data_IF_910674642589
#
_entry.id   IF_910674642589
#
_cell.length_a   1.000
_cell.length_b   1.000
_cell.length_c   1.000
_cell.angle_alpha   90.00
_cell.angle_beta   90.00
_cell.angle_gamma   90.00
#
_symmetry.space_group_name_H-M   'P 1'
#
loop_
_entity.id
_entity.type
_entity.pdbx_description
1 polymer ?
#
# COMPACT_ATOMS: atom_id res chain seq x y z
N UNK A 1 -15.95 28.26 22.34
CA UNK A 1 -17.12 28.21 21.39
C UNK A 1 -17.51 26.44 22.22
N UNK A 2 -16.85 25.54 22.08
CA UNK A 2 -17.10 24.12 23.01
C UNK A 2 -17.43 24.29 24.51
N UNK A 3 -16.81 24.67 25.26
CA UNK A 3 -17.12 24.48 26.32
C UNK A 3 -17.61 25.13 27.44
N UNK A 4 -18.18 24.46 28.04
CA UNK A 4 -19.44 24.76 29.50
C UNK A 4 -19.03 24.49 30.55
N UNK A 5 -20.06 24.50 31.45
CA UNK A 5 -20.08 24.39 32.83
C UNK A 5 -21.01 23.39 33.67
N UNK A 6 -20.14 22.88 33.85
CA UNK A 6 -21.56 21.74 35.18
C UNK A 6 -20.77 22.20 36.60
N UNK A 7 -21.41 21.82 37.42
CA UNK A 7 -21.14 22.16 38.87
C UNK A 7 -21.90 20.52 39.58
N UNK A 8 -20.90 19.86 39.67
CA UNK A 8 -21.30 18.42 40.83
C UNK A 8 -21.26 18.93 42.00
N UNK A 9 -22.63 18.35 42.80
CA UNK A 9 -22.35 18.08 44.51
C UNK A 9 -22.60 17.10 45.09
N UNK A 10 -22.54 17.14 46.27
CA UNK A 10 -22.60 16.15 47.43
C UNK A 10 -23.36 16.82 48.39
N UNK A 11 -24.33 16.56 48.97
CA UNK A 11 -24.80 16.93 50.19
C UNK A 11 -25.37 15.92 51.11
N UNK A 12 -24.41 15.56 52.29
CA UNK A 12 -24.71 14.53 53.65
C UNK A 12 -26.16 14.77 53.83
N UNK A 13 -26.95 13.91 54.19
CA UNK A 13 -28.05 13.35 54.74
C UNK A 13 -28.47 13.78 56.42
N UNK A 14 -27.48 13.02 56.95
CA UNK A 14 -27.50 13.21 58.04
C UNK A 14 -26.62 14.30 58.76
N UNK A 15 -25.92 14.80 58.04
CA UNK A 15 -24.47 15.43 58.68
C UNK A 15 -24.78 17.07 57.52
N UNK A 16 -24.61 18.19 58.52
CA UNK A 16 -24.20 19.74 57.43
C UNK A 16 -22.73 19.35 56.76
N UNK A 17 -22.67 18.85 55.63
CA UNK A 17 -21.71 18.65 55.29
C UNK A 17 -22.24 18.55 53.51
N UNK A 18 -21.26 19.83 52.67
CA UNK A 18 -21.93 19.51 51.18
C UNK A 18 -20.44 20.18 50.51
N UNK A 19 -19.93 19.19 49.27
CA UNK A 19 -19.05 19.11 49.05
C UNK A 19 -19.12 19.72 47.52
N UNK A 20 -18.95 20.42 46.76
CA UNK A 20 -19.03 20.98 45.68
C UNK A 20 -17.81 21.39 44.09
N UNK A 21 -17.65 21.01 43.53
CA UNK A 21 -16.60 20.92 42.44
C UNK A 21 -17.61 21.96 40.72
N UNK A 22 -16.98 22.66 40.32
CA UNK A 22 -17.00 23.34 39.18
C UNK A 22 -16.19 22.64 37.87
N UNK A 23 -16.88 21.55 36.98
CA UNK A 23 -16.11 21.43 36.16
C UNK A 23 -16.52 22.03 34.58
N UNK A 24 -15.37 21.96 34.08
CA UNK A 24 -15.45 22.44 32.72
C UNK A 24 -15.62 21.32 31.26
N UNK A 25 -16.62 21.14 31.01
CA UNK A 25 -17.08 20.37 29.89
C UNK A 25 -16.79 20.03 28.36
N UNK A 26 -16.49 19.45 27.61
CA UNK A 26 -16.62 19.63 26.38
C UNK A 26 -17.84 19.05 25.51
N UNK A 27 -18.32 17.81 25.54
CA UNK A 27 -19.65 17.13 25.21
C UNK A 27 -19.96 16.86 26.99
N UNK A 28 -21.22 16.00 26.31
CA UNK A 28 -21.97 15.61 27.29
C UNK A 28 -22.85 14.26 26.81
N UNK A 29 -22.46 13.12 28.00
CA UNK A 29 -22.58 11.80 26.87
C UNK A 29 -24.18 11.30 27.79
N UNK A 30 -25.09 11.14 27.37
CA UNK A 30 -26.51 10.79 27.18
C UNK A 30 -26.97 9.34 27.46
N UNK A 31 -27.31 8.94 28.91
CA UNK A 31 -27.66 7.18 28.46
C UNK A 31 -28.84 7.46 27.28
N UNK A 32 -28.67 6.14 26.55
CA UNK A 32 -29.88 5.74 25.56
C UNK A 32 -30.41 4.85 26.18
N UNK A 33 -30.36 3.97 26.80
CA UNK A 33 -30.83 3.10 27.63
C UNK A 33 -31.55 3.28 28.79
N UNK A 34 -32.71 2.93 28.64
CA UNK A 34 -34.17 3.40 29.73
C UNK A 34 -34.49 4.86 28.98
N UNK A 35 -33.89 5.76 28.17
CA UNK A 35 -34.33 6.74 27.61
C UNK A 35 -35.23 7.11 26.53
N UNK A 36 -36.20 7.19 26.15
CA UNK A 36 -36.80 7.37 24.76
C UNK A 36 -36.33 8.71 24.09
N UNK A 37 -36.39 9.74 24.48
CA UNK A 37 -35.77 10.44 23.70
C UNK A 37 -34.80 11.83 24.53
N UNK A 38 -34.07 12.91 23.81
CA UNK A 38 -33.05 13.55 24.19
C UNK A 38 -33.71 14.17 25.85
N UNK A 39 -34.69 14.90 25.85
CA UNK A 39 -35.08 15.35 27.08
C UNK A 39 -35.55 14.33 28.41
N UNK A 40 -35.56 12.94 28.06
CA UNK A 40 -36.01 12.21 29.30
C UNK A 40 -33.95 11.73 29.74
N UNK A 41 -32.96 11.43 29.02
CA UNK A 41 -31.55 11.62 28.90
C UNK A 41 -31.16 12.97 29.75
N UNK A 42 -31.58 14.19 29.35
CA UNK A 42 -30.96 14.98 30.40
C UNK A 42 -31.55 15.48 31.49
N UNK A 43 -32.88 14.69 31.90
CA UNK A 43 -33.29 14.60 33.32
C UNK A 43 -32.80 13.80 33.93
N UNK A 44 -32.47 12.65 33.20
CA UNK A 44 -32.10 11.30 33.59
C UNK A 44 -30.52 11.94 34.75
N UNK A 45 -29.93 12.53 33.64
CA UNK A 45 -28.20 13.11 33.81
C UNK A 45 -28.40 14.28 34.67
N UNK A 46 -29.48 15.10 35.35
CA UNK A 46 -29.45 15.37 36.53
C UNK A 46 -30.36 15.53 37.38
N UNK A 47 -30.29 14.05 37.38
CA UNK A 47 -30.93 13.42 38.25
C UNK A 47 -30.26 12.99 39.99
N UNK A 48 -31.06 13.78 41.00
CA UNK A 48 -29.98 13.13 41.87
C UNK A 48 -30.31 11.64 42.52
N UNK A 49 -28.55 11.37 42.45
CA UNK A 49 -28.51 9.98 43.08
C UNK A 49 -28.42 9.83 44.73
N UNK A 50 -28.71 8.94 44.82
CA UNK A 50 -28.66 8.79 46.60
C UNK A 50 -27.43 7.84 46.76
N UNK A 51 -26.55 8.11 47.33
CA UNK A 51 -25.58 7.11 47.67
C UNK A 51 -25.60 6.84 49.52
N UNK A 52 -25.88 5.17 49.38
CA UNK A 52 -26.13 4.66 50.54
C UNK A 52 -25.91 3.43 50.53
N UNK A 53 -26.11 2.43 51.39
CA UNK A 53 -25.16 0.84 51.66
C UNK A 53 -24.35 1.19 51.65
N UNK A 54 -23.18 -0.21 50.84
CA UNK A 54 -22.31 -0.03 50.30
C UNK A 54 -21.42 1.36 49.12
N UNK A 55 -22.31 2.03 49.00
CA UNK A 55 -21.66 3.37 48.32
C UNK A 55 -21.87 4.56 48.98
N UNK A 56 -21.22 4.40 50.04
CA UNK A 56 -22.28 5.60 50.85
C UNK A 56 -20.51 6.85 50.42
N UNK A 57 -20.73 7.72 51.12
CA UNK A 57 -19.64 9.36 50.32
C UNK A 57 -18.99 9.17 51.99
N UNK A 58 -17.77 9.25 52.01
CA UNK A 58 -16.63 9.41 52.64
C UNK A 58 -16.28 10.87 53.24
N UNK A 59 -17.11 11.80 54.14
CA UNK A 59 -16.96 13.17 54.40
C UNK A 59 -15.94 13.39 55.24
N UNK A 60 -15.05 13.09 54.76
CA UNK A 60 -13.46 13.35 55.79
C UNK A 60 -13.35 12.70 57.09
N UNK A 61 -12.44 12.55 57.87
CA UNK A 61 -11.71 12.44 58.73
C UNK A 61 -12.68 12.62 59.79
N UNK A 62 -13.55 13.58 59.92
CA UNK A 62 -14.24 14.36 60.60
C UNK A 62 -15.74 13.04 61.04
N UNK A 63 -16.82 13.10 59.50
CA UNK A 63 -17.91 12.76 59.20
C UNK A 63 -18.25 11.41 59.05
N UNK A 64 -16.86 10.39 58.60
CA UNK A 64 -16.35 9.60 57.81
C UNK A 64 -17.42 8.80 56.81
N UNK A 65 -18.01 7.82 56.66
CA UNK A 65 -18.73 6.94 55.68
C UNK A 65 -20.38 7.59 56.02
N UNK A 66 -20.81 8.40 55.54
CA UNK A 66 -22.11 9.28 54.95
C UNK A 66 -23.13 8.88 53.93
N UNK A 67 -24.93 8.71 54.48
CA UNK A 67 -25.36 8.69 53.26
C UNK A 67 -25.72 10.23 52.37
N UNK A 68 -25.28 10.28 51.23
CA UNK A 68 -25.15 11.40 50.78
C UNK A 68 -26.17 11.47 49.73
N UNK A 69 -26.47 12.65 49.13
CA UNK A 69 -26.92 12.98 47.69
C UNK A 69 -26.18 13.59 46.70
N UNK A 70 -25.45 12.62 45.92
CA UNK A 70 -24.91 13.52 44.83
C UNK A 70 -25.75 14.23 43.22
N UNK A 71 -25.44 15.32 42.80
CA UNK A 71 -26.38 15.77 41.93
C UNK A 71 -25.41 16.85 40.79
N UNK A 72 -26.15 16.95 39.69
CA UNK A 72 -24.73 17.86 38.79
C UNK A 72 -25.89 18.44 38.42
N UNK A 73 -25.49 20.08 38.16
CA UNK A 73 -26.36 21.25 37.39
C UNK A 73 -25.26 21.55 36.53
N UNK A 74 -25.99 21.65 35.42
CA UNK A 74 -25.35 22.54 34.70
C UNK A 74 -25.16 24.33 34.87
N UNK A 75 -24.19 25.37 35.39
CA UNK A 75 -23.74 26.63 35.19
C UNK A 75 -24.24 26.82 34.08
N UNK A 76 -23.31 26.63 32.87
CA UNK A 76 -23.60 27.37 31.23
C UNK A 76 -23.24 25.80 30.27
N UNK A 77 -24.13 26.30 28.82
CA UNK A 77 -23.77 25.56 28.31
C UNK A 77 -22.94 25.93 26.80
N UNK A 78 -22.03 25.58 26.08
CA UNK A 78 -21.79 25.96 25.26
C UNK A 78 -22.21 26.54 23.59
N UNK A 79 -21.53 27.38 22.84
CA UNK A 79 -22.23 27.91 21.71
C UNK A 79 -22.53 26.46 20.62
N UNK A 80 -22.04 25.30 20.86
CA UNK A 80 -21.92 24.66 19.94
C UNK A 80 -21.97 23.33 20.87
N UNK A 81 -22.85 22.73 20.84
CA UNK A 81 -23.72 21.91 22.27
C UNK A 81 -22.85 20.14 21.22
N UNK A 82 -22.05 19.70 21.83
CA UNK A 82 -21.90 17.86 21.02
C UNK A 82 -22.34 16.92 22.51
N UNK A 83 -23.40 16.07 21.66
CA UNK A 83 -24.21 15.24 22.40
C UNK A 83 -23.77 13.85 22.03
N UNK A 84 -23.14 13.29 22.90
CA UNK A 84 -22.84 11.70 22.82
C UNK A 84 -23.68 10.82 23.32
N UNK A 85 -24.15 9.97 22.57
CA UNK A 85 -25.33 9.24 22.78
C UNK A 85 -24.47 7.60 22.91
N UNK A 86 -24.41 7.16 24.64
CA UNK A 86 -23.89 5.96 24.75
C UNK A 86 -25.08 5.09 24.12
N UNK A 87 -24.54 4.57 23.16
CA UNK A 87 -25.00 3.27 22.33
C UNK A 87 -24.28 2.12 22.50
N UNK A 88 -23.04 2.03 23.10
CA UNK A 88 -22.49 1.13 23.28
C UNK A 88 -22.34 0.74 24.68
N UNK A 89 -22.91 -0.35 25.63
CA UNK A 89 -22.50 -0.57 27.20
C UNK A 89 -22.50 -2.20 27.06
N UNK A 90 -21.32 -2.44 28.19
CA UNK A 90 -21.25 -3.75 28.71
C UNK A 90 -22.48 -4.46 28.95
N UNK A 91 -22.95 -5.73 28.34
CA UNK A 91 -23.77 -6.74 28.70
C UNK A 91 -22.60 -7.71 29.54
N UNK A 92 -23.00 -7.70 30.69
CA UNK A 92 -22.93 -8.33 32.11
C UNK A 92 -23.12 -9.64 31.68
N UNK A 93 -24.41 -10.29 30.87
CA UNK A 93 -24.94 -11.69 30.98
C UNK A 93 -24.10 -12.19 29.98
N UNK A 94 -23.92 -11.18 28.79
CA UNK A 94 -23.40 -11.72 27.87
C UNK A 94 -21.59 -11.43 27.68
N UNK A 95 -21.78 -11.33 28.34
CA UNK A 95 -19.92 -10.49 28.76
C UNK A 95 -19.26 -9.85 27.46
N UNK A 96 -20.08 -9.20 27.04
CA UNK A 96 -19.90 -8.59 25.54
C UNK A 96 -20.32 -7.11 25.65
N UNK A 97 -19.27 -6.36 24.83
CA UNK A 97 -19.97 -4.94 24.61
C UNK A 97 -20.81 -5.21 23.69
N UNK A 98 -21.81 -4.91 23.39
CA UNK A 98 -23.32 -4.51 22.92
C UNK A 98 -23.70 -3.28 22.48
N UNK A 99 -24.31 -3.18 21.26
CA UNK A 99 -24.71 -1.89 20.39
C UNK A 99 -26.50 -1.84 20.99
N UNK A 100 -26.87 -0.38 21.35
CA UNK A 100 -27.99 -0.32 21.69
C UNK A 100 -28.48 0.45 20.38
N UNK A 101 -29.06 -0.44 19.69
CA UNK A 101 -30.16 0.00 19.05
C UNK A 101 -31.61 0.45 19.06
N UNK A 102 -32.22 0.51 20.40
CA UNK A 102 -33.25 1.17 21.14
C UNK A 102 -33.81 2.30 19.81
N UNK A 103 -34.80 2.59 19.85
CA UNK A 103 -35.36 4.30 19.24
C UNK A 103 -35.54 5.50 20.04
N UNK A 104 -34.48 6.23 20.01
CA UNK A 104 -33.97 7.23 20.73
C UNK A 104 -34.39 8.48 19.50
N UNK A 105 -35.40 9.22 20.43
CA UNK A 105 -35.66 10.60 19.77
C UNK A 105 -34.83 11.75 19.73
N UNK A 106 -34.52 12.48 19.47
CA UNK A 106 -33.82 13.95 19.26
C UNK A 106 -34.64 15.06 18.31
N UNK A 107 -34.69 16.10 19.03
CA UNK A 107 -36.07 17.13 18.20
C UNK A 107 -34.81 17.85 17.89
N UNK A 108 -35.13 18.80 15.96
CA UNK A 108 -34.74 19.73 15.36
C UNK A 108 -34.16 20.88 16.30
N UNK A 109 -35.00 21.60 17.54
CA UNK A 109 -34.86 22.55 17.91
C UNK A 109 -34.92 21.99 19.70
N UNK A 110 -34.18 21.48 20.27
CA UNK A 110 -33.70 21.98 21.57
C UNK A 110 -33.83 23.00 22.74
N UNK A 111 -34.48 22.62 23.48
CA UNK A 111 -33.97 24.16 25.15
C UNK A 111 -33.35 23.55 26.06
N UNK A 112 -32.20 24.04 26.32
CA UNK A 112 -31.76 23.94 27.30
C UNK A 112 -31.88 24.59 28.61
N UNK A 113 -32.81 26.02 28.52
CA UNK A 113 -32.44 26.87 29.68
C UNK A 113 -33.32 26.04 30.73
N UNK A 114 -34.38 24.96 30.88
CA UNK A 114 -35.05 24.07 31.94
C UNK A 114 -33.94 23.58 32.54
N UNK A 115 -32.52 22.92 32.22
CA UNK A 115 -31.51 22.46 32.86
C UNK A 115 -30.47 23.37 33.60
N UNK A 116 -30.59 24.66 33.02
CA UNK A 116 -29.25 25.29 34.13
C UNK A 116 -29.64 25.76 35.36
N UNK A 117 -28.77 26.08 35.89
CA UNK A 117 -29.00 26.61 37.46
C UNK A 117 -29.87 27.35 37.55
N UNK A 118 -30.33 27.97 38.88
CA UNK A 118 -31.17 29.15 38.58
C UNK A 118 -30.29 30.38 39.02
N UNK A 119 -28.88 30.10 39.16
CA UNK A 119 -28.32 31.75 39.24
C UNK A 119 -27.54 31.74 37.85
N UNK A 120 -27.86 31.07 36.96
CA UNK A 120 -27.20 30.91 35.73
C UNK A 120 -27.98 32.21 34.99
N UNK A 121 -27.29 32.76 34.06
CA UNK A 121 -27.68 34.11 32.85
C UNK A 121 -28.58 33.39 32.31
N UNK A 122 -29.56 34.12 31.89
CA UNK A 122 -30.91 33.54 31.67
C UNK A 122 -31.81 34.86 30.81
N UNK A 123 -30.59 35.96 30.43
CA UNK A 123 -30.81 37.15 29.44
C UNK A 123 -30.85 36.93 28.11
N UNK A 124 -30.60 35.77 27.86
CA UNK A 124 -30.41 35.40 26.63
C UNK A 124 -31.11 33.90 26.40
N UNK A 125 -31.93 33.65 25.04
CA UNK A 125 -32.47 32.60 24.99
C UNK A 125 -31.45 31.56 25.25
N UNK A 126 -31.58 29.94 25.64
CA UNK A 126 -30.90 28.96 25.46
C UNK A 126 -31.15 27.63 24.51
N UNK A 127 -32.20 28.13 23.17
CA UNK A 127 -32.29 27.34 22.37
C UNK A 127 -31.64 26.84 21.41
N UNK A 128 -31.33 25.94 20.77
CA UNK A 128 -30.56 25.15 20.16
C UNK A 128 -31.15 24.92 19.02
N UNK A 129 -30.39 24.60 17.71
CA UNK A 129 -30.89 24.04 16.69
C UNK A 129 -29.70 22.98 16.29
N UNK A 130 -30.30 21.75 15.44
CA UNK A 130 -29.97 20.89 15.00
C UNK A 130 -28.11 20.69 13.87
N UNK A 131 -27.87 21.02 14.33
CA UNK A 131 -26.34 21.32 13.07
C UNK A 131 -26.08 19.82 12.39
N UNK A 132 -25.98 18.57 13.20
CA UNK A 132 -25.36 17.31 12.66
C UNK A 132 -25.22 16.21 13.61
N UNK A 133 -26.14 15.39 12.73
CA UNK A 133 -25.92 14.01 13.21
C UNK A 133 -25.25 12.99 12.50
N UNK A 134 -24.08 12.50 13.27
CA UNK A 134 -23.59 11.60 13.28
C UNK A 134 -23.91 10.39 13.35
N UNK A 135 -23.91 9.00 12.28
CA UNK A 135 -24.27 8.38 12.25
C UNK A 135 -23.64 6.85 12.29
N UNK A 136 -24.00 5.75 12.83
CA UNK A 136 -22.97 4.47 13.07
C UNK A 136 -23.77 3.49 12.19
N UNK A 137 -23.71 2.68 11.24
CA UNK A 137 -24.16 1.76 10.86
C UNK A 137 -23.78 0.24 10.40
N UNK A 138 -23.95 -0.35 11.37
CA UNK A 138 -23.70 -1.50 11.80
C UNK A 138 -23.31 -1.99 13.12
N UNK A 139 -22.77 -3.08 13.76
CA UNK A 139 -22.37 -3.37 15.00
C UNK A 139 -20.87 -2.95 15.74
N UNK A 140 -20.47 -3.51 16.78
CA UNK A 140 -19.39 -3.13 17.65
C UNK A 140 -18.29 -3.54 16.37
N UNK A 141 -17.79 -4.45 15.48
CA UNK A 141 -16.82 -5.48 15.16
C UNK A 141 -16.81 -4.80 14.00
N UNK A 142 -17.85 -4.22 13.01
CA UNK A 142 -18.01 -3.99 11.50
C UNK A 142 -18.91 -2.83 11.74
N UNK A 143 -18.63 -1.58 11.16
CA UNK A 143 -19.84 -0.91 10.82
C UNK A 143 -18.97 0.13 10.16
N UNK A 144 -20.17 1.05 9.84
CA UNK A 144 -20.03 2.15 8.43
C UNK A 144 -20.18 3.50 8.81
N UNK A 145 -19.52 4.72 8.74
CA UNK A 145 -19.83 6.29 9.73
C UNK A 145 -20.01 6.88 8.54
N UNK A 146 -21.18 7.62 8.33
CA UNK A 146 -21.61 8.88 7.71
C UNK A 146 -22.30 9.85 8.29
N UNK A 147 -22.31 11.32 8.12
CA UNK A 147 -23.18 12.41 8.64
C UNK A 147 -23.73 13.60 7.77
N UNK A 148 -25.17 13.45 8.60
CA UNK A 148 -25.94 14.48 8.22
C UNK A 148 -25.50 15.69 8.64
N UNK A 149 -25.39 16.99 8.19
CA UNK A 149 -25.08 18.06 8.36
C UNK A 149 -25.85 18.95 7.72
N UNK A 150 -26.34 20.23 8.78
CA UNK A 150 -26.98 21.24 8.10
C UNK A 150 -25.65 22.42 7.74
N UNK A 151 -25.29 22.56 6.28
CA UNK A 151 -23.90 24.07 6.18
C UNK A 151 -24.46 25.41 7.06
N UNK A 152 -25.68 25.41 6.49
CA UNK A 152 -26.01 27.01 6.24
C UNK A 152 -27.23 27.12 7.34
N UNK A 153 -27.42 28.08 8.30
CA UNK A 153 -28.32 28.49 8.82
C UNK A 153 -29.67 27.98 8.39
N UNK A 154 -30.30 28.56 7.52
CA UNK A 154 -31.43 28.51 6.45
C UNK A 154 -31.53 27.13 5.41
N UNK A 155 -30.40 26.43 5.36
CA UNK A 155 -30.39 25.63 4.18
C UNK A 155 -30.89 23.96 4.53
N UNK A 156 -30.43 23.06 3.40
CA UNK A 156 -30.64 21.85 3.55
C UNK A 156 -29.67 20.91 4.32
N UNK A 157 -29.92 19.94 4.71
CA UNK A 157 -29.25 19.22 5.30
C UNK A 157 -28.69 18.21 4.10
N UNK A 158 -27.52 17.49 4.20
CA UNK A 158 -27.05 16.90 3.17
C UNK A 158 -26.13 15.44 4.05
N UNK A 159 -26.62 14.68 3.45
CA UNK A 159 -26.10 13.09 3.82
C UNK A 159 -24.42 13.74 3.00
N UNK A 160 -23.52 13.10 4.16
CA UNK A 160 -21.88 12.98 3.50
C UNK A 160 -21.15 11.27 4.02
N UNK A 161 -21.31 11.03 2.90
CA UNK A 161 -21.20 9.28 3.17
C UNK A 161 -20.18 8.95 2.14
N UNK A 162 -18.73 9.20 2.47
CA UNK A 162 -17.36 9.53 1.84
C UNK A 162 -17.27 10.21 1.04
N UNK A 163 -16.75 9.53 0.02
CA UNK A 163 -16.69 10.82 -1.37
C UNK A 163 -17.93 11.35 -1.88
N UNK A 164 -19.17 10.13 -1.26
CA UNK A 164 -20.27 11.17 -1.99
C UNK A 164 -21.19 11.92 -0.91
N UNK A 165 -21.62 13.04 -1.69
CA UNK A 165 -22.75 13.87 -0.91
C UNK A 165 -23.70 13.94 -1.42
N UNK A 166 -24.82 13.99 -0.72
CA UNK A 166 -26.15 13.95 -1.17
C UNK A 166 -27.01 14.81 -0.52
N UNK A 167 -28.27 15.08 -1.03
CA UNK A 167 -29.29 15.97 -0.22
C UNK A 167 -30.12 15.29 0.50
N UNK A 168 -30.24 15.60 1.90
CA UNK A 168 -31.35 14.48 2.65
C UNK A 168 -32.45 15.68 3.15
N UNK A 169 -33.42 15.07 3.29
CA UNK A 169 -34.94 15.41 4.06
C UNK A 169 -34.90 15.08 5.44
N UNK A 170 -35.91 16.25 6.46
CA UNK A 170 -35.76 15.83 7.59
C UNK A 170 -36.15 14.25 7.91
N UNK A 171 -37.09 13.78 7.31
CA UNK A 171 -37.16 12.06 8.26
C UNK A 171 -35.66 11.38 7.71
N UNK A 172 -34.73 11.46 6.73
CA UNK A 172 -33.90 10.77 6.65
C UNK A 172 -33.16 11.43 7.95
N UNK A 173 -32.83 12.45 8.06
CA UNK A 173 -32.36 13.06 9.07
C UNK A 173 -32.48 12.45 10.51
N UNK A 174 -33.97 12.40 11.04
CA UNK A 174 -34.59 12.28 12.25
C UNK A 174 -35.19 11.19 12.09
N UNK A 175 -36.32 10.69 11.59
CA UNK A 175 -36.92 9.73 11.59
C UNK A 175 -35.93 8.11 11.30
N UNK A 176 -35.20 8.56 10.62
CA UNK A 176 -33.99 6.92 9.62
C UNK A 176 -33.29 6.96 10.48
N UNK A 177 -32.87 7.49 11.56
CA UNK A 177 -31.60 7.81 12.37
C UNK A 177 -31.91 7.48 13.89
N UNK A 178 -32.82 7.66 14.35
CA UNK A 178 -33.53 7.27 15.69
C UNK A 178 -33.30 5.58 16.15
N UNK A 179 -33.18 4.43 15.39
CA UNK A 179 -33.13 3.27 15.87
C UNK A 179 -34.46 2.75 15.77
N UNK A 180 -33.93 1.47 16.26
CA UNK A 180 -35.53 0.59 16.50
C UNK A 180 -35.91 -0.06 15.88
N UNK A 181 -36.93 -1.03 15.99
CA UNK A 181 -37.09 -1.68 14.51
C UNK A 181 -38.20 -0.89 13.08
N UNK A 182 -37.90 -1.82 12.59
CA UNK A 182 -38.45 -1.61 10.73
C UNK A 182 -39.80 -2.19 10.73
N UNK A 183 -40.88 -1.11 11.19
CA UNK A 183 -42.45 -1.44 10.48
C UNK A 183 -42.43 -1.30 9.09
N UNK A 184 -42.38 -2.62 8.69
CA UNK A 184 -42.70 -2.71 7.03
C UNK A 184 -44.42 -2.21 7.17
N UNK A 185 -44.79 -1.46 6.57
CA UNK A 185 -46.16 -1.15 6.29
C UNK A 185 -46.34 -2.29 5.25
N UNK A 186 -47.29 -2.97 5.44
CA UNK A 186 -48.14 -4.13 4.42
C UNK A 186 -48.23 -2.94 3.53
N UNK A 187 -47.84 -3.67 2.13
CA UNK A 187 -48.28 -3.00 0.80
C UNK A 187 -49.81 -4.02 0.62
N UNK A 188 -50.78 -3.65 0.07
CA UNK A 188 -52.25 -3.74 0.15
C UNK A 188 -51.93 -5.29 -1.17
N UNK A 189 -51.37 -6.69 -0.43
CA UNK A 189 -51.01 -7.88 -1.13
C UNK A 189 -52.32 -8.60 -0.33
N UNK A 190 -53.27 -9.30 -0.63
CA UNK A 190 -53.99 -10.12 -0.03
C UNK A 190 -52.95 -11.34 0.40
N UNK A 191 -53.30 -12.22 1.90
CA UNK A 191 -53.07 -13.49 2.09
C UNK A 191 -52.07 -14.00 1.93
N UNK A 192 -51.65 -14.51 3.42
CA UNK A 192 -50.73 -15.38 3.98
C UNK A 192 -50.48 -15.38 5.29
N UNK A 193 -50.56 -16.31 6.05
CA UNK A 193 -50.88 -16.80 7.64
C UNK A 193 -49.57 -15.86 8.48
N UNK A 194 -50.12 -15.37 9.57
CA UNK A 194 -48.94 -14.42 10.82
C UNK A 194 -47.94 -15.34 11.10
N UNK A 195 -46.70 -15.81 10.05
CA UNK A 195 -45.59 -15.96 11.34
C UNK A 195 -45.20 -14.58 11.99
N UNK A 196 -44.77 -14.52 13.05
CA UNK A 196 -44.43 -13.34 14.03
C UNK A 196 -43.03 -13.29 13.69
N UNK A 197 -42.42 -12.50 11.71
CA UNK A 197 -41.30 -12.57 12.06
C UNK A 197 -40.64 -11.84 13.26
N UNK A 198 -39.66 -12.18 13.48
CA UNK A 198 -38.98 -11.45 14.83
C UNK A 198 -39.15 -9.82 14.23
N UNK A 199 -38.38 -8.59 15.09
CA UNK A 199 -38.43 -7.59 14.05
C UNK A 199 -37.32 -7.20 13.83
N UNK A 200 -37.54 -6.32 12.13
CA UNK A 200 -36.10 -6.21 11.70
C UNK A 200 -35.35 -4.76 12.25
N UNK A 201 -34.92 -5.12 13.40
CA UNK A 201 -33.90 -3.80 14.32
C UNK A 201 -32.67 -3.29 13.23
N UNK A 202 -33.12 -1.56 13.13
CA UNK A 202 -32.19 -0.77 12.33
C UNK A 202 -31.38 -0.87 13.02
N UNK A 203 -30.07 -1.26 11.57
CA UNK A 203 -28.61 -1.16 12.23
C UNK A 203 -27.85 -0.09 12.41
N UNK A 204 -28.66 1.30 11.48
CA UNK A 204 -27.97 2.75 11.24
C UNK A 204 -28.83 3.19 12.51
N UNK A 205 -28.15 4.05 13.46
CA UNK A 205 -28.98 4.56 14.65
C UNK A 205 -28.17 6.23 14.66
N UNK A 206 -28.09 7.25 15.44
CA UNK A 206 -27.23 8.36 15.72
C UNK A 206 -26.66 8.15 17.02
N UNK A 207 -24.96 8.35 16.75
CA UNK A 207 -24.46 8.12 18.05
C UNK A 207 -23.42 9.35 18.55
N UNK A 208 -23.73 10.62 17.88
CA UNK A 208 -23.45 12.13 18.06
C UNK A 208 -24.52 12.90 17.53
N UNK A 209 -24.74 13.39 17.86
CA UNK A 209 -25.30 14.97 17.48
C UNK A 209 -24.80 16.59 17.96
N UNK A 210 -25.00 17.40 17.09
CA UNK A 210 -24.41 18.76 17.25
C UNK A 210 -25.42 19.69 16.95
N UNK A 211 -25.48 20.11 18.48
CA UNK A 211 -26.34 21.23 18.57
C UNK A 211 -25.57 23.21 18.47
N UNK A 212 -26.31 24.19 17.77
CA UNK A 212 -25.52 25.53 17.65
C UNK A 212 -26.55 26.11 18.47
N UNK A 213 -26.63 26.83 19.34
CA UNK A 213 -27.25 28.22 19.85
C UNK A 213 -28.04 29.03 19.07
N UNK A 214 -28.65 29.37 18.98
CA UNK A 214 -29.53 30.04 17.93
C UNK A 214 -29.63 31.48 17.61
N UNK A 215 -28.88 31.75 18.92
CA UNK A 215 -28.51 33.51 19.09
C UNK A 215 -27.01 33.48 18.74
N UNK A 216 -26.40 32.43 18.05
CA UNK A 216 -25.14 32.80 18.06
C UNK A 216 -24.85 31.85 16.19
N UNK A 217 -25.77 31.35 15.74
CA UNK A 217 -25.97 30.92 14.36
C UNK A 217 -24.68 31.76 13.16
N UNK A 218 -25.63 32.84 13.10
CA UNK A 218 -24.56 33.82 11.85
C UNK A 218 -22.98 33.89 12.41
N UNK A 219 -22.85 34.13 13.73
CA UNK A 219 -21.40 34.09 14.03
C UNK A 219 -20.44 32.83 13.90
N UNK A 220 -21.11 31.93 13.80
CA UNK A 220 -20.36 30.28 13.99
C UNK A 220 -20.45 29.77 12.34
N UNK A 221 -21.39 29.88 11.67
CA UNK A 221 -21.71 29.94 10.08
C UNK A 221 -21.42 30.94 9.25
N UNK A 222 -20.12 31.49 9.66
CA UNK A 222 -19.85 33.14 9.40
C UNK A 222 -19.17 32.23 7.69
N UNK A 223 -19.91 33.06 6.77
CA UNK A 223 -19.44 32.97 5.22
C UNK A 223 -17.74 33.09 5.03
N UNK A 224 -17.07 31.97 5.27
CA UNK A 224 -15.61 31.62 4.88
C UNK A 224 -15.02 32.31 3.34
N UNK A 225 -14.07 32.86 2.57
CA UNK A 225 -13.71 33.33 1.50
C UNK A 225 -12.25 32.38 1.81
N UNK A 226 -11.86 32.65 -0.04
CA UNK A 226 -10.66 32.27 0.01
C UNK A 226 -9.82 33.66 0.58
N UNK A 227 -9.56 34.64 0.99
CA UNK A 227 -9.40 35.87 1.46
C UNK A 227 -8.96 35.29 2.69
N UNK A 228 -10.33 34.80 3.81
CA UNK A 228 -9.84 33.79 4.91
C UNK A 228 -8.74 33.38 5.18
N UNK A 229 -8.02 32.58 4.31
CA UNK A 229 -7.19 31.56 4.29
C UNK A 229 -5.80 32.55 4.22
N UNK A 230 -4.63 32.17 5.21
CA UNK A 230 -3.59 32.69 4.83
C UNK A 230 -2.65 32.72 3.36
N UNK A 231 -2.01 33.57 2.75
CA UNK A 231 -1.44 33.27 1.71
C UNK A 231 -0.23 32.67 1.63
N UNK A 232 0.89 32.21 2.99
CA UNK A 232 1.76 30.83 2.82
C UNK A 232 0.99 29.86 3.19
N UNK A 233 -0.21 29.47 3.42
CA UNK A 233 -1.13 28.33 3.49
C UNK A 233 -1.50 27.80 1.74
N UNK A 234 -2.03 29.06 1.36
CA UNK A 234 -2.42 28.58 -0.55
C UNK A 234 -1.52 28.17 -1.35
N UNK A 235 -0.12 29.17 -0.90
CA UNK A 235 1.00 29.16 -1.31
C UNK A 235 1.99 27.27 -1.27
N UNK A 236 2.04 27.14 -0.33
CA UNK A 236 2.33 25.78 0.07
C UNK A 236 1.41 24.82 -0.46
N UNK A 237 0.05 24.50 -0.20
CA UNK A 237 -0.42 23.38 -0.53
C UNK A 237 -0.68 23.23 -2.47
N UNK A 238 -0.72 24.51 -3.10
CA UNK A 238 -0.16 24.79 -4.04
C UNK A 238 0.78 24.44 -5.00
N UNK A 239 1.72 24.35 -3.97
CA UNK A 239 3.25 23.66 -4.52
C UNK A 239 3.54 22.01 -4.00
N UNK A 240 2.76 21.48 -3.29
CA UNK A 240 2.11 20.15 -2.54
C UNK A 240 1.13 19.38 -3.48
N UNK A 241 0.41 20.29 -4.18
CA UNK A 241 -0.04 19.36 -5.29
C UNK A 241 0.11 19.73 -6.33
N UNK A 242 1.41 20.34 -6.79
CA UNK A 242 1.82 20.56 -7.94
C UNK A 242 2.88 18.94 -7.87
N UNK A 243 3.72 19.16 -6.41
CA UNK A 243 4.70 18.14 -6.80
C UNK A 243 4.28 16.85 -6.75
N UNK A 244 2.66 16.51 -6.31
CA UNK A 244 2.19 15.45 -6.13
C UNK A 244 1.84 15.40 -7.65
N UNK A 245 0.69 15.99 -8.22
CA UNK A 245 1.15 15.86 -10.01
C UNK A 245 2.53 14.82 -10.29
N UNK A 246 3.10 15.93 -10.64
CA UNK A 246 4.59 15.76 -10.65
C UNK A 246 5.27 14.56 -10.48
N UNK A 247 4.93 13.75 -9.42
CA UNK A 247 5.36 12.33 -8.82
C UNK A 247 4.46 11.60 -9.77
N UNK A 248 3.10 11.94 -9.83
CA UNK A 248 2.30 11.00 -10.13
C UNK A 248 2.35 10.82 -12.13
N UNK A 249 2.80 12.27 -12.55
CA UNK A 249 2.82 12.07 -14.07
C UNK A 249 4.13 11.28 -14.22
N UNK A 250 5.07 10.93 -13.10
CA UNK A 250 6.83 10.90 -13.26
C UNK A 250 6.37 9.06 -12.76
N UNK A 251 5.28 8.40 -12.44
CA UNK A 251 5.36 6.75 -11.95
C UNK A 251 4.25 6.49 -13.60
N UNK A 252 3.51 7.21 -14.06
CA UNK A 252 2.85 7.00 -15.26
C UNK A 252 3.84 7.25 -16.55
N UNK A 253 4.72 7.62 -15.82
CA UNK A 253 6.22 7.51 -17.72
C UNK A 253 7.04 6.40 -17.20
N UNK A 254 7.01 6.33 -15.97
CA UNK A 254 8.08 5.17 -15.45
C UNK A 254 7.74 3.70 -15.83
N UNK A 255 6.55 3.29 -15.74
CA UNK A 255 5.69 1.98 -16.01
C UNK A 255 6.02 1.90 -17.72
N UNK A 256 5.83 2.81 -18.46
CA UNK A 256 6.58 2.83 -19.94
C UNK A 256 7.99 2.33 -20.39
N UNK A 257 8.37 2.51 -19.51
CA UNK A 257 10.35 2.10 -19.76
C UNK A 257 10.57 0.84 -18.65
N UNK A 258 11.05 0.41 -19.64
CA UNK A 258 11.72 -1.23 -18.27
C UNK A 258 13.67 -1.29 -18.87
N UNK A 259 14.56 -1.52 -17.85
CA UNK A 259 15.51 -1.68 -17.66
C UNK A 259 16.20 -3.14 -18.82
N UNK A 260 17.29 -2.66 -19.44
CA UNK A 260 17.94 -3.96 -19.69
C UNK A 260 19.77 -4.02 -19.77
N UNK A 261 19.69 -5.26 -19.31
CA UNK A 261 20.81 -5.37 -18.12
C UNK A 261 21.80 -5.97 -19.56
N UNK A 262 22.92 -5.66 -19.56
CA UNK A 262 24.07 -6.24 -20.79
C UNK A 262 24.90 -6.49 -20.70
N UNK A 263 25.39 -7.41 -20.35
CA UNK A 263 26.93 -8.06 -20.28
C UNK A 263 27.29 -8.25 -21.65
N UNK A 264 28.75 -7.99 -22.05
CA UNK A 264 29.79 -7.81 -23.00
C UNK A 264 30.97 -8.60 -22.92
N UNK A 265 31.56 -8.93 -23.77
CA UNK A 265 33.09 -9.10 -23.71
C UNK A 265 33.70 -8.78 -22.67
N UNK A 266 33.76 -7.11 -23.04
CA UNK A 266 34.49 -6.17 -22.04
C UNK A 266 34.27 -6.60 -20.47
N UNK A 267 33.03 -6.55 -20.31
CA UNK A 267 32.50 -6.67 -18.58
C UNK A 267 32.58 -7.91 -18.14
N UNK A 268 32.59 -9.09 -19.30
CA UNK A 268 33.13 -10.59 -18.83
C UNK A 268 34.64 -10.82 -18.65
N UNK A 269 35.36 -9.79 -19.12
CA UNK A 269 36.88 -9.84 -18.91
C UNK A 269 37.02 -9.07 -17.59
N UNK A 270 36.75 -8.15 -17.19
CA UNK A 270 36.71 -7.35 -16.45
C UNK A 270 36.07 -7.92 -15.22
N UNK A 271 35.06 -9.29 -15.35
CA UNK A 271 34.19 -9.61 -13.65
C UNK A 271 35.40 -10.59 -13.31
N UNK A 272 35.99 -10.44 -12.00
CA UNK A 272 36.70 -11.17 -11.34
C UNK A 272 35.68 -12.39 -10.35
N UNK A 273 34.37 -12.34 -10.53
CA UNK A 273 34.02 -13.82 -9.52
C UNK A 273 33.22 -14.25 -10.41
N UNK A 274 32.20 -15.41 -9.82
CA UNK A 274 31.54 -16.74 -10.12
C UNK A 274 30.59 -16.19 -11.35
N UNK A 275 29.99 -16.94 -12.19
CA UNK A 275 29.46 -16.55 -13.10
C UNK A 275 29.63 -15.44 -14.07
N UNK A 276 28.46 -14.96 -15.09
CA UNK A 276 29.24 -13.84 -16.14
C UNK A 276 29.45 -13.17 -15.20
N UNK A 277 28.82 -12.33 -14.25
CA UNK A 277 28.99 -10.70 -13.80
C UNK A 277 28.43 -10.58 -12.71
N UNK A 278 27.96 -9.68 -11.80
CA UNK A 278 27.37 -9.20 -10.34
C UNK A 278 26.20 -8.33 -10.85
N UNK A 279 25.03 -8.74 -11.12
CA UNK A 279 23.64 -8.37 -11.25
C UNK A 279 23.42 -7.02 -10.23
N UNK A 280 23.95 -7.01 -9.13
CA UNK A 280 23.43 -6.19 -8.29
C UNK A 280 23.86 -5.15 -8.58
N UNK A 281 25.40 -5.28 -8.85
CA UNK A 281 26.44 -4.42 -8.99
C UNK A 281 26.10 -3.04 -9.72
N UNK A 282 26.73 -1.73 -9.76
CA UNK A 282 26.53 -0.67 -10.75
C UNK A 282 27.80 -0.61 -11.89
N UNK A 283 27.38 -0.95 -13.01
CA UNK A 283 28.83 -0.93 -14.06
C UNK A 283 29.32 0.87 -13.54
N UNK A 284 29.19 1.81 -13.01
CA UNK A 284 29.90 2.81 -13.02
C UNK A 284 30.37 2.58 -11.36
N UNK A 285 30.79 1.74 -10.77
CA UNK A 285 31.70 1.77 -9.44
C UNK A 285 32.17 0.27 -10.28
N UNK A 286 31.94 -0.23 -10.63
CA UNK A 286 32.39 -2.20 -11.23
C UNK A 286 32.70 -2.21 -13.19
N UNK A 287 33.50 -2.31 -13.56
CA UNK A 287 33.64 -2.41 -14.77
C UNK A 287 32.84 -3.43 -15.32
N UNK A 288 33.24 -4.99 -14.52
CA UNK A 288 33.05 -6.28 -14.60
C UNK A 288 30.99 -6.20 -14.49
N UNK A 289 30.22 -5.21 -13.93
CA UNK A 289 28.91 -5.23 -13.96
C UNK A 289 28.53 -5.07 -14.97
N UNK A 290 26.95 -5.33 -15.47
CA UNK A 290 26.38 -5.06 -16.76
C UNK A 290 26.04 -3.96 -17.01
N UNK A 291 26.33 -3.09 -18.25
CA UNK A 291 25.48 -2.16 -18.52
C UNK A 291 24.02 -1.91 -18.24
N UNK A 292 23.24 -1.11 -18.04
CA UNK A 292 21.82 -1.15 -18.05
C UNK A 292 21.71 -0.04 -19.15
N UNK A 293 20.89 -0.29 -20.02
CA UNK A 293 19.95 0.55 -20.70
C UNK A 293 18.31 0.40 -20.79
N UNK A 294 18.03 2.11 -20.73
CA UNK A 294 16.63 2.38 -20.14
C UNK A 294 15.65 2.32 -21.73
N UNK A 295 15.12 1.75 -21.97
CA UNK A 295 14.51 1.57 -23.22
C UNK A 295 13.38 1.84 -22.93
N UNK A 296 12.37 2.45 -23.79
CA UNK A 296 10.32 2.26 -23.97
C UNK A 296 9.99 0.76 -24.18
N UNK A 297 9.25 0.34 -23.48
CA UNK A 297 8.98 -1.21 -23.31
C UNK A 297 8.67 -1.70 -24.74
N UNK A 298 7.62 -0.90 -25.34
CA UNK A 298 7.27 -1.06 -26.92
C UNK A 298 7.75 -0.64 -28.08
N UNK A 299 9.50 -0.40 -27.68
CA UNK A 299 10.40 -0.35 -28.73
C UNK A 299 10.61 -2.14 -29.35
N UNK A 300 11.14 -1.88 -30.21
CA UNK A 300 11.30 -3.24 -31.27
C UNK A 300 12.66 -4.04 -30.29
N UNK A 301 13.06 -5.13 -30.39
CA UNK A 301 14.28 -5.96 -30.16
C UNK A 301 15.28 -5.06 -31.03
N UNK A 302 14.90 -4.87 -32.53
CA UNK A 302 15.76 -4.21 -33.85
C UNK A 302 16.66 -2.56 -33.02
N UNK A 303 15.66 -1.68 -32.68
CA UNK A 303 16.04 -0.43 -32.03
C UNK A 303 16.74 -0.57 -30.54
N UNK A 304 16.39 -1.52 -29.97
CA UNK A 304 17.03 -1.68 -28.56
C UNK A 304 18.75 -2.32 -29.40
N UNK A 305 18.89 -3.24 -30.20
CA UNK A 305 20.20 -4.02 -30.67
C UNK A 305 20.61 -2.65 -31.50
N UNK A 306 20.67 -1.69 -32.31
CA UNK A 306 20.83 -0.46 -32.56
C UNK A 306 21.94 0.22 -31.22
N UNK A 307 20.74 1.08 -30.37
CA UNK A 307 21.08 1.50 -29.05
C UNK A 307 22.13 0.45 -28.43
N UNK A 308 22.32 -0.61 -28.67
CA UNK A 308 23.55 -1.00 -28.09
C UNK A 308 24.91 -1.41 -28.55
N UNK A 309 24.52 -1.18 -30.36
CA UNK A 309 25.46 -1.27 -30.61
C UNK A 309 26.21 -0.10 -31.10
N UNK A 310 25.39 0.67 -31.40
CA UNK A 310 25.96 2.38 -30.88
C UNK A 310 27.07 2.54 -29.83
N UNK A 311 26.29 2.19 -28.53
CA UNK A 311 26.67 2.49 -27.60
C UNK A 311 28.25 1.66 -27.24
N UNK A 312 28.34 0.83 -28.48
CA UNK A 312 29.45 -0.20 -28.07
C UNK A 312 30.36 0.38 -29.40
N UNK A 313 30.11 1.28 -29.93
CA UNK A 313 30.75 1.66 -31.47
C UNK A 313 31.35 0.64 -32.51
N UNK A 314 30.01 -0.25 -32.43
CA UNK A 314 29.57 -1.19 -33.43
C UNK A 314 28.53 -1.09 -34.62
N UNK A 315 28.77 -1.97 -35.73
CA UNK A 315 27.51 -2.08 -36.62
C UNK A 315 26.82 -2.88 -35.91
N UNK A 316 25.08 -2.34 -35.73
CA UNK A 316 24.05 -2.84 -35.44
C UNK A 316 23.92 -4.65 -35.99
N UNK A 317 24.74 -4.61 -37.15
CA UNK A 317 24.31 -6.17 -37.77
C UNK A 317 25.52 -7.34 -37.40
N UNK A 318 25.87 -6.94 -36.34
CA UNK A 318 27.53 -7.56 -36.10
C UNK A 318 26.70 -8.17 -34.56
N UNK A 319 25.69 -7.27 -34.38
CA UNK A 319 25.73 -7.65 -32.32
C UNK A 319 24.28 -8.48 -32.70
N UNK A 320 24.15 -10.11 -31.74
CA UNK A 320 23.29 -10.82 -31.45
C UNK A 320 23.27 -10.33 -29.68
N UNK A 321 22.27 -10.79 -29.49
CA UNK A 321 21.67 -10.70 -28.05
C UNK A 321 21.60 -12.41 -27.90
N UNK A 322 22.18 -12.74 -26.85
CA UNK A 322 21.18 -14.05 -25.77
C UNK A 322 20.38 -13.75 -24.85
N UNK A 323 19.22 -14.20 -24.52
CA UNK A 323 18.65 -14.31 -23.31
C UNK A 323 18.86 -15.17 -22.06
N UNK A 324 19.43 -14.29 -21.37
CA UNK A 324 19.91 -14.63 -19.72
C UNK A 324 18.86 -15.60 -19.32
N UNK A 325 19.30 -16.92 -18.67
CA UNK A 325 18.07 -17.50 -17.91
C UNK A 325 18.58 -18.14 -16.52
N UNK A 326 17.57 -17.77 -15.14
CA UNK A 326 17.80 -18.57 -13.79
C UNK A 326 17.49 -19.89 -14.18
N UNK A 327 18.85 -20.91 -14.20
CA UNK A 327 18.94 -22.03 -13.75
C UNK A 327 18.39 -22.42 -12.46
N UNK A 328 18.29 -24.03 -12.36
CA UNK A 328 17.86 -24.58 -11.13
C UNK A 328 19.05 -24.52 -10.18
N UNK A 329 20.14 -24.70 -10.10
CA UNK A 329 21.54 -24.22 -9.07
C UNK A 329 21.47 -22.63 -8.95
N UNK A 330 20.58 -22.10 -9.61
CA UNK A 330 20.48 -20.23 -9.47
C UNK A 330 21.55 -19.59 -9.83
N UNK A 331 22.11 -20.24 -10.93
CA UNK A 331 23.25 -19.53 -11.92
C UNK A 331 22.15 -18.80 -12.95
N UNK A 332 22.75 -17.38 -13.41
CA UNK A 332 22.17 -17.33 -14.43
C UNK A 332 23.28 -17.30 -15.79
N UNK A 333 22.62 -17.99 -16.54
CA UNK A 333 23.19 -18.58 -18.15
C UNK A 333 22.64 -17.90 -19.34
N UNK A 334 23.72 -17.46 -20.65
CA UNK A 334 22.69 -17.12 -21.81
C UNK A 334 21.92 -19.10 -22.21
N UNK A 335 20.97 -18.67 -22.70
CA UNK A 335 20.41 -19.82 -23.21
C UNK A 335 20.23 -20.22 -24.51
N UNK A 336 19.61 -18.87 -24.82
CA UNK A 336 18.75 -19.19 -26.24
C UNK A 336 19.24 -17.54 -27.40
N UNK A 337 19.84 -17.45 -28.16
CA UNK A 337 20.01 -16.37 -29.47
C UNK A 337 18.75 -15.74 -29.42
N UNK A 338 18.58 -14.33 -29.82
CA UNK A 338 17.34 -13.76 -30.00
C UNK A 338 17.04 -13.57 -31.74
N UNK A 339 16.81 -14.07 -32.34
CA UNK A 339 17.19 -14.49 -33.77
C UNK A 339 15.95 -13.62 -34.28
N UNK A 340 14.93 -13.28 -33.72
CA UNK A 340 13.92 -12.58 -34.50
C UNK A 340 13.78 -11.21 -33.50
N UNK A 341 14.07 -10.10 -34.42
CA UNK A 341 14.56 -8.68 -33.78
C UNK A 341 12.96 -8.07 -33.73
N UNK A 342 11.85 -8.49 -34.27
CA UNK A 342 10.32 -7.68 -34.83
C UNK A 342 9.68 -7.49 -33.64
N UNK A 343 9.69 -8.89 -32.37
CA UNK A 343 8.91 -8.11 -30.86
C UNK A 343 9.15 -7.16 -30.17
N UNK A 344 8.40 -6.27 -29.53
CA UNK A 344 8.57 -5.54 -28.81
C UNK A 344 9.71 -5.76 -27.63
N UNK A 345 10.61 -5.04 -26.58
CA UNK A 345 11.52 -5.38 -25.40
C UNK A 345 10.43 -6.05 -24.44
N UNK A 346 9.28 -6.08 -24.60
CA UNK A 346 7.53 -6.19 -23.62
C UNK A 346 7.82 -7.44 -23.92
N UNK A 347 7.91 -7.83 -25.19
CA UNK A 347 7.04 -9.21 -25.68
C UNK A 347 8.43 -10.38 -25.27
N UNK A 348 9.61 -9.86 -25.68
CA UNK A 348 10.72 -10.48 -25.69
C UNK A 348 10.82 -10.60 -24.12
N UNK A 349 10.67 -9.64 -23.25
CA UNK A 349 10.82 -10.01 -21.79
C UNK A 349 9.77 -10.71 -21.19
N UNK A 350 8.79 -10.70 -21.86
CA UNK A 350 7.55 -11.49 -20.88
C UNK A 350 7.63 -13.26 -21.20
N UNK A 351 8.62 -13.45 -22.52
CA UNK A 351 8.70 -14.73 -23.25
C UNK A 351 9.96 -15.12 -22.23
N UNK A 352 11.30 -14.62 -21.87
CA UNK A 352 12.23 -14.26 -20.99
C UNK A 352 12.35 -14.62 -20.23
N UNK A 353 11.57 -13.59 -19.05
CA UNK A 353 11.58 -13.53 -17.54
C UNK A 353 11.02 -14.70 -16.95
N UNK A 354 11.60 -15.37 -15.90
CA UNK A 354 10.74 -15.07 -14.48
C UNK A 354 10.16 -14.42 -14.09
N UNK A 355 8.65 -14.75 -13.94
CA UNK A 355 7.79 -14.08 -13.63
C UNK A 355 8.15 -12.76 -12.67
N UNK A 356 9.71 -12.92 -11.79
CA UNK A 356 10.10 -12.27 -10.39
C UNK A 356 11.04 -11.08 -11.02
N UNK A 357 11.61 -11.12 -12.31
CA UNK A 357 12.65 -10.29 -12.55
C UNK A 357 12.07 -8.99 -12.80
N UNK A 358 12.80 -7.59 -13.12
CA UNK A 358 12.64 -6.28 -12.67
C UNK A 358 12.77 -5.73 -14.06
N UNK A 359 14.34 -6.61 -14.69
CA UNK A 359 14.49 -6.05 -16.40
C UNK A 359 15.03 -7.12 -17.27
N UNK A 360 15.20 -6.61 -18.27
CA UNK A 360 15.59 -8.05 -19.05
C UNK A 360 17.11 -8.24 -19.14
N UNK A 361 17.68 -9.32 -19.24
CA UNK A 361 18.93 -10.00 -19.04
C UNK A 361 19.58 -10.09 -20.18
N UNK A 362 20.22 -9.61 -20.77
CA UNK A 362 21.00 -10.37 -22.00
C UNK A 362 23.02 -10.35 -22.13
N UNK A 363 23.03 -11.54 -22.97
CA UNK A 363 24.27 -11.74 -23.29
C UNK A 363 24.19 -10.80 -25.11
N UNK A 364 25.22 -9.76 -24.90
CA UNK A 364 25.78 -8.56 -26.13
C UNK A 364 27.00 -9.66 -26.63
N UNK A 365 26.40 -10.55 -27.93
CA UNK A 365 27.41 -11.44 -28.31
C UNK A 365 28.23 -10.87 -30.08
N UNK A 366 29.16 -10.19 -30.43
CA UNK A 366 29.74 -9.50 -31.59
C UNK A 366 30.09 -10.29 -32.42
N UNK A 367 29.66 -10.26 -33.65
CA UNK A 367 30.29 -11.69 -34.86
C UNK A 367 32.03 -11.51 -34.87
N UNK A 368 32.46 -12.65 -34.93
CA UNK A 368 34.27 -12.63 -35.26
C UNK A 368 34.23 -12.75 -36.42
N UNK A 369 33.29 -12.98 -37.88
CA UNK A 369 33.45 -13.52 -38.94
C UNK A 369 31.88 -12.58 -39.78
N UNK A 370 32.50 -11.59 -40.83
CA UNK A 370 31.36 -11.25 -41.74
C UNK A 370 31.40 -11.57 -42.94
N UNK A 371 30.14 -11.93 -43.55
CA UNK A 371 30.05 -12.20 -45.09
C UNK A 371 30.62 -11.05 -46.04
N UNK A 372 31.30 -10.98 -47.51
CA UNK A 372 31.46 -10.12 -48.25
C UNK A 372 30.41 -8.68 -48.67
N UNK A 373 29.18 -9.03 -48.59
CA UNK A 373 28.40 -8.36 -47.75
C UNK A 373 27.68 -7.80 -46.65
N UNK A 374 28.64 -7.76 -45.97
CA UNK A 374 28.60 -7.00 -44.11
C UNK A 374 27.83 -7.48 -43.30
N UNK A 375 27.18 -8.97 -43.71
CA UNK A 375 26.54 -9.65 -42.86
C UNK A 375 27.04 -10.62 -41.72
N UNK A 376 26.81 -10.14 -40.57
CA UNK A 376 26.83 -11.56 -39.22
C UNK A 376 27.21 -12.84 -39.77
N UNK A 377 28.09 -13.57 -39.79
CA UNK A 377 28.39 -15.32 -39.75
C UNK A 377 28.01 -15.57 -37.95
N UNK A 378 27.24 -16.15 -38.08
CA UNK A 378 27.00 -17.14 -37.13
C UNK A 378 26.99 -18.84 -36.74
N UNK A 379 27.93 -19.12 -36.04
CA UNK A 379 28.43 -20.45 -35.87
C UNK A 379 27.24 -21.34 -36.07
N UNK A 380 26.57 -21.09 -35.17
CA UNK A 380 25.42 -22.21 -34.57
C UNK A 380 24.35 -22.04 -34.94
N UNK A 381 23.81 -21.38 -36.23
CA UNK A 381 22.16 -20.86 -36.61
C UNK A 381 22.71 -21.07 -38.23
N UNK A 382 22.75 -21.98 -38.96
CA UNK A 382 22.92 -21.54 -40.05
C UNK A 382 21.51 -22.21 -41.00
N UNK A 383 21.08 -20.93 -41.71
CA UNK A 383 20.00 -21.03 -42.75
C UNK A 383 19.52 -22.45 -43.74
N UNK A 384 18.76 -23.29 -43.88
CA UNK A 384 18.69 -23.95 -44.74
C UNK A 384 17.77 -23.46 -46.05
N UNK A 385 18.68 -23.79 -47.08
CA UNK A 385 18.01 -23.05 -48.68
C UNK A 385 16.15 -22.69 -48.49
N UNK A 386 15.28 -23.49 -47.30
CA UNK A 386 14.19 -23.56 -47.57
C UNK A 386 13.47 -22.06 -46.14
N UNK A 387 14.45 -21.40 -45.52
CA UNK A 387 14.16 -20.34 -44.84
C UNK A 387 13.99 -21.13 -43.26
N UNK A 388 14.32 -22.72 -43.20
CA UNK A 388 14.42 -23.27 -41.51
C UNK A 388 15.61 -23.08 -41.27
N UNK A 389 15.19 -22.27 -40.15
CA UNK A 389 16.98 -22.28 -39.00
C UNK A 389 17.29 -23.35 -37.90
N UNK A 390 18.14 -24.22 -38.24
CA UNK A 390 18.54 -25.38 -37.33
C UNK A 390 19.43 -25.38 -36.46
N UNK A 391 19.51 -25.18 -35.11
CA UNK A 391 20.75 -25.00 -34.05
C UNK A 391 21.50 -26.59 -34.85
N UNK A 392 22.74 -26.26 -35.13
CA UNK A 392 23.79 -27.50 -35.28
C UNK A 392 24.37 -28.26 -33.75
N UNK A 393 25.23 -28.97 -33.52
CA UNK A 393 25.90 -29.76 -32.34
C UNK A 393 26.38 -28.87 -31.72
N UNK A 394 27.11 -27.63 -32.40
CA UNK A 394 27.41 -26.51 -30.97
C UNK A 394 27.52 -25.98 -30.23
N UNK A 395 27.86 -25.97 -29.40
CA UNK A 395 27.45 -25.47 -27.93
C UNK A 395 28.55 -23.89 -27.78
N UNK A 396 27.82 -22.71 -27.06
CA UNK A 396 28.52 -21.47 -26.73
C UNK A 396 28.92 -22.00 -25.25
N UNK A 397 30.46 -22.36 -25.04
CA UNK A 397 30.97 -22.20 -23.96
C UNK A 397 31.95 -21.11 -23.56
N UNK A 398 31.52 -20.67 -22.30
CA UNK A 398 32.47 -19.23 -22.11
C UNK A 398 33.84 -19.74 -21.38
N UNK A 399 34.93 -18.96 -21.24
CA UNK A 399 36.01 -19.36 -20.59
C UNK A 399 36.74 -18.25 -19.69
N UNK A 400 37.17 -18.95 -18.32
CA UNK A 400 37.68 -18.31 -17.75
C UNK A 400 39.25 -19.04 -17.60
N UNK A 401 40.23 -18.09 -16.96
CA UNK A 401 41.21 -18.20 -16.21
C UNK A 401 41.57 -17.65 -14.90
N UNK A 402 42.02 -19.13 -14.14
CA UNK A 402 42.87 -18.83 -12.66
C UNK A 402 43.69 -19.05 -13.20
N UNK A 403 44.70 -17.62 -12.58
CA UNK A 403 45.60 -17.17 -12.46
C UNK A 403 46.41 -17.81 -10.44
N UNK A 404 47.20 -18.91 -10.28
CA UNK A 404 47.53 -19.43 -9.95
C UNK A 404 48.18 -18.41 -8.53
N UNK A 405 49.27 -17.81 -9.12
CA UNK A 405 50.11 -16.88 -8.61
C UNK A 405 49.24 -15.62 -8.08
N UNK A 406 48.59 -15.00 -9.08
CA UNK A 406 47.89 -13.93 -8.28
C UNK A 406 46.47 -14.18 -7.94
N UNK A 407 46.31 -15.34 -7.50
CA UNK A 407 44.45 -16.01 -6.66
C UNK A 407 43.94 -14.92 -7.49
N UNK A 408 43.68 -14.90 -8.89
CA UNK A 408 42.85 -14.05 -9.56
C UNK A 408 41.85 -14.70 -10.60
N UNK A 409 40.44 -14.64 -10.80
CA UNK A 409 39.92 -15.24 -12.03
C UNK A 409 39.68 -13.88 -13.00
N UNK A 410 39.78 -14.66 -13.90
CA UNK A 410 39.08 -13.54 -15.23
C UNK A 410 38.26 -14.07 -16.31
N UNK A 411 37.64 -13.61 -17.42
CA UNK A 411 36.62 -13.74 -18.21
C UNK A 411 38.36 -13.70 -19.49
N UNK A 412 37.48 -15.21 -20.27
CA UNK A 412 38.73 -14.88 -21.61
C UNK A 412 37.89 -14.17 -22.69
N UNK A 413 37.14 -14.65 -22.68
CA UNK A 413 35.66 -14.77 -24.06
C UNK A 413 34.71 -15.89 -24.11
N UNK A 414 34.28 -16.36 -25.44
CA UNK A 414 33.76 -17.62 -25.56
C UNK A 414 33.78 -18.37 -26.49
N UNK A 415 33.62 -19.28 -27.09
CA UNK A 415 33.98 -20.55 -28.09
C UNK A 415 32.63 -20.66 -28.39
N UNK A 416 32.68 -21.76 -29.54
CA UNK A 416 31.50 -22.44 -30.16
C UNK A 416 32.48 -23.68 -30.18
N UNK A 417 32.22 -25.02 -29.91
CA UNK A 417 32.56 -26.42 -29.85
C UNK A 417 31.33 -27.28 -30.40
N UNK A 418 31.48 -28.52 -30.95
CA UNK A 418 30.85 -29.31 -31.15
C UNK A 418 31.08 -30.22 -29.66
N UNK A 419 29.08 -31.01 -29.43
CA UNK A 419 29.09 -31.51 -27.83
C UNK A 419 29.88 -32.69 -27.93
N UNK A 420 29.86 -33.43 -29.20
CA UNK A 420 30.55 -34.81 -29.06
C UNK A 420 32.19 -34.46 -29.23
N UNK A 421 32.81 -33.41 -29.36
CA UNK A 421 34.17 -33.28 -28.87
C UNK A 421 34.62 -33.66 -28.06
N UNK A 422 35.70 -34.11 -27.38
CA UNK A 422 36.78 -33.66 -26.43
C UNK A 422 36.91 -33.06 -25.76
N UNK A 423 36.92 -32.83 -24.19
CA UNK A 423 37.56 -31.75 -23.40
C UNK A 423 38.84 -31.71 -23.74
N UNK A 424 39.50 -32.62 -24.08
CA UNK A 424 40.88 -31.77 -24.35
C UNK A 424 41.22 -31.07 -26.02
N UNK A 425 40.05 -30.94 -26.95
CA UNK A 425 40.01 -30.18 -27.74
C UNK A 425 39.64 -28.87 -27.87
N UNK A 426 39.36 -28.64 -26.56
CA UNK A 426 39.29 -27.68 -26.15
C UNK A 426 40.81 -27.08 -25.78
N UNK A 427 41.88 -27.47 -25.57
CA UNK A 427 43.31 -26.56 -24.91
C UNK A 427 43.64 -26.38 -26.41
N UNK A 428 43.79 -26.50 -27.51
CA UNK A 428 44.29 -25.49 -28.69
C UNK A 428 43.88 -24.34 -29.01
N UNK A 429 42.07 -24.35 -29.11
CA UNK A 429 41.37 -23.01 -28.99
C UNK A 429 41.66 -21.86 -27.96
N UNK A 430 41.98 -22.68 -26.22
CA UNK A 430 42.63 -21.88 -24.99
C UNK A 430 43.66 -21.31 -25.26
N UNK A 431 44.53 -22.23 -25.97
CA UNK A 431 46.05 -21.70 -26.15
C UNK A 431 45.84 -20.51 -27.54
N UNK A 432 45.61 -20.49 -28.50
CA UNK A 432 45.39 -19.76 -29.32
C UNK A 432 44.63 -18.23 -28.58
N UNK A 433 43.45 -18.40 -28.12
CA UNK A 433 43.09 -17.36 -27.44
C UNK A 433 43.82 -16.38 -26.21
N UNK A 434 44.12 -17.31 -25.49
CA UNK A 434 45.41 -16.65 -24.89
C UNK A 434 47.13 -16.39 -24.96
N UNK A 435 47.12 -16.27 -26.32
CA UNK A 435 48.36 -16.11 -27.02
C UNK A 435 49.51 -16.97 -26.77
N UNK A 436 49.82 -18.28 -25.70
CA UNK A 436 50.33 -19.04 -25.62
C UNK A 436 51.01 -20.02 -26.76
N UNK A 437 50.81 -19.40 -27.61
CA UNK A 437 51.51 -20.37 -29.03
C UNK A 437 51.06 -22.13 -29.05
N UNK A 438 51.83 -22.96 -29.91
CA UNK A 438 50.94 -23.85 -30.63
C UNK A 438 51.25 -24.84 -29.82
N UNK A 439 52.36 -25.27 -28.84
CA UNK A 439 52.56 -26.08 -28.37
C UNK A 439 52.96 -26.21 -26.43
N UNK A 440 52.63 -26.10 -25.52
CA UNK A 440 52.84 -26.06 -24.46
C UNK A 440 54.53 -26.65 -24.29
N UNK A 441 54.91 -26.24 -23.13
CA UNK A 441 56.44 -26.81 -22.66
C UNK A 441 55.75 -28.53 -22.62
N UNK A 442 56.88 -29.46 -22.23
CA UNK A 442 56.78 -30.48 -22.44
C UNK A 442 56.32 -31.38 -20.71
N UNK A 443 56.73 -30.42 -19.91
CA UNK A 443 56.21 -30.45 -18.65
C UNK A 443 54.77 -29.39 -18.25
N UNK A 444 54.16 -29.13 -18.87
CA UNK A 444 53.28 -28.24 -18.81
C UNK A 444 51.88 -29.01 -19.14
N UNK A 445 50.40 -28.87 -17.99
CA UNK A 445 49.30 -29.22 -18.42
C UNK A 445 48.44 -28.41 -18.15
N UNK A 446 47.33 -27.87 -18.74
CA UNK A 446 46.64 -27.43 -18.71
C UNK A 446 45.17 -28.30 -18.58
N UNK A 447 44.67 -28.01 -16.45
CA UNK A 447 43.82 -28.30 -16.06
C UNK A 447 42.23 -27.65 -16.42
N UNK A 448 41.65 -28.06 -16.83
CA UNK A 448 40.04 -27.57 -17.03
C UNK A 448 39.69 -28.14 -15.93
N UNK A 449 38.43 -27.34 -15.67
CA UNK A 449 37.10 -26.91 -14.83
C UNK A 449 35.83 -26.44 -15.14
N UNK A 450 34.41 -27.72 -14.80
CA UNK A 450 33.93 -26.54 -14.97
C UNK A 450 32.91 -25.55 -14.27
N UNK A 451 32.46 -24.56 -14.22
CA UNK A 451 32.02 -23.88 -12.71
C UNK A 451 30.27 -24.23 -13.19
N UNK A 452 29.92 -25.37 -12.18
CA UNK A 452 28.30 -25.64 -12.15
C UNK A 452 27.27 -24.40 -11.48
N UNK A 453 28.20 -23.62 -10.03
CA UNK A 453 27.82 -23.00 -9.30
C UNK A 453 28.61 -22.01 -8.59
N UNK A 454 28.75 -21.34 -7.77
CA UNK A 454 29.45 -20.50 -6.86
C UNK A 454 30.13 -21.49 -5.71
N UNK A 455 29.38 -22.18 -5.58
CA UNK A 455 30.05 -23.59 -4.50
C UNK A 455 30.58 -24.63 -4.81
N UNK A 456 30.71 -25.13 -6.31
CA UNK A 456 30.97 -26.11 -6.67
C UNK A 456 31.23 -26.01 -8.37
N UNK A 457 32.93 -26.48 -8.09
CA UNK A 457 33.84 -26.03 -9.84
C UNK A 457 34.12 -28.12 -9.44
N UNK A 458 34.00 -28.41 -10.62
CA UNK A 458 34.35 -29.67 -10.84
C UNK A 458 35.39 -29.93 -12.04
N UNK A 459 36.50 -30.61 -11.97
CA UNK A 459 37.29 -30.86 -12.56
C UNK A 459 37.12 -32.08 -13.77
N UNK A 460 37.24 -30.85 -14.92
CA UNK A 460 36.89 -31.81 -16.21
C UNK A 460 37.86 -33.23 -17.11
N UNK A 461 37.72 -34.37 -17.40
CA UNK A 461 38.26 -35.21 -17.74
C UNK A 461 38.78 -35.01 -19.19
N UNK A 462 39.86 -35.21 -19.45
CA UNK A 462 40.52 -34.70 -20.98
C UNK A 462 40.01 -35.67 -22.10
N UNK A 463 39.71 -36.87 -21.78
CA UNK A 463 39.13 -37.47 -22.51
C UNK A 463 37.78 -38.18 -22.52
N UNK A 464 36.71 -37.56 -21.91
CA UNK A 464 35.42 -37.69 -22.08
C UNK A 464 35.10 -36.50 -22.79
N UNK A 465 34.13 -36.72 -23.86
CA UNK A 465 32.65 -35.62 -24.55
C UNK A 465 32.31 -35.10 -23.87
N UNK A 466 32.18 -33.71 -24.73
CA UNK A 466 31.51 -32.26 -23.55
C UNK A 466 30.07 -32.96 -23.51
N UNK A 467 29.44 -33.90 -24.21
CA UNK A 467 27.91 -34.26 -23.68
C UNK A 467 28.43 -35.23 -22.79
N UNK A 468 29.20 -35.64 -22.66
CA UNK A 468 29.18 -36.77 -21.33
C UNK A 468 29.40 -35.99 -20.23
N UNK A 469 30.50 -35.19 -20.12
CA UNK A 469 30.56 -34.05 -19.46
C UNK A 469 29.15 -33.01 -19.13
N UNK A 470 28.08 -33.33 -19.65
CA UNK A 470 26.49 -32.71 -19.62
C UNK A 470 26.86 -31.11 -19.85
N UNK A 471 28.03 -30.46 -20.73
CA UNK A 471 28.20 -29.24 -21.14
C UNK A 471 26.97 -29.00 -21.93
N UNK A 472 26.55 -27.08 -21.75
CA UNK A 472 25.56 -27.05 -22.83
C UNK A 472 25.71 -25.29 -23.15
N UNK A 473 25.03 -24.78 -24.05
CA UNK A 473 25.32 -23.33 -23.68
C UNK A 473 25.05 -22.18 -22.83
N UNK A 474 26.10 -21.91 -22.64
CA UNK A 474 26.25 -20.46 -21.36
C UNK A 474 27.15 -21.30 -19.97
N UNK A 475 27.39 -22.82 -20.25
CA UNK A 475 28.47 -22.90 -19.65
C UNK A 475 30.01 -22.24 -19.64
N UNK A 476 30.79 -22.77 -18.13
CA UNK A 476 32.01 -21.66 -18.32
C UNK A 476 32.59 -23.09 -17.44
#
# INVERSE_FOLDING_TARGET
MFSGKIKTYISCVNVDYESSRVEDFWDIQLNVSGNKNLLDSFKDYVQVEKMDGENQYYAGDEFKLQDANKGVIFQSFPNVLHLQLKRFEYDIQRDTMMKINDRYEFPEIFDAAPYLSEDADKSESWTYQLHGVLVHSGDLNAGHYYAFLKPEKDGWFYKYDDDKVTKATMREVLEENFGGEYRTHPANHLRAPLQKKAPVVRQNSAYMLVYIRQSRLDNILCPVTKEDIPLHLRSRFEEETALKEAKRKEKEEQHLYIYVKVITEQTFKAHGGTDLTSFDADHAEDEGAPKSYRVLRSSTMEELVATIAESLDLDPRKVRLWIMVNRQNKTIRPDQPIMDLRPTVEECFQRAAAHRDQFLRVWAEVAEETTPEGEAVWPTYQGQLNGVVVKNDLILVFLKHFDVEAQSLHGIGHVYISKEKKVEELVPIIMKKMGWGDKLPSDEKICLWEEIKPTMIEALKAKQSLKAAELQDGDI
#
